data_IF_488872302877
#
_entry.id   IF_488872302877
#
_cell.length_a   1.000
_cell.length_b   1.000
_cell.length_c   1.000
_cell.angle_alpha   90.00
_cell.angle_beta   90.00
_cell.angle_gamma   90.00
#
_symmetry.space_group_name_H-M   'P 1'
#
loop_
_entity.id
_entity.type
_entity.pdbx_description
1 polymer ?
#
# COMPACT_ATOMS: atom_id res chain seq x y z
N UNK A 1 7.27 34.19 -5.60
CA UNK A 1 7.71 32.47 -5.69
C UNK A 1 8.35 31.96 -4.50
N UNK A 2 7.85 30.87 -3.78
CA UNK A 2 8.61 30.47 -2.82
C UNK A 2 9.48 29.89 -3.34
N UNK A 3 10.61 29.35 -3.67
CA UNK A 3 11.57 28.25 -3.74
C UNK A 3 11.61 27.19 -3.26
N UNK A 4 10.84 26.46 -3.51
CA UNK A 4 10.82 24.97 -2.82
C UNK A 4 11.60 24.14 -3.68
N UNK A 5 12.78 24.25 -2.78
CA UNK A 5 14.14 23.52 -2.84
C UNK A 5 13.76 21.87 -3.28
N UNK A 6 13.49 21.36 -4.29
CA UNK A 6 13.24 20.20 -5.14
C UNK A 6 14.85 19.39 -4.69
N UNK A 7 14.49 18.43 -3.35
CA UNK A 7 15.71 17.52 -3.14
C UNK A 7 15.49 16.47 -4.29
N UNK A 8 16.77 16.40 -4.81
CA UNK A 8 16.74 15.12 -5.66
C UNK A 8 17.58 14.02 -4.95
N UNK A 9 17.15 12.32 -5.47
CA UNK A 9 17.81 11.56 -4.12
C UNK A 9 19.00 10.59 -5.60
N UNK A 10 20.01 10.94 -5.13
CA UNK A 10 20.63 10.47 -5.88
C UNK A 10 20.89 8.79 -6.08
N UNK A 11 19.97 8.19 -7.11
CA UNK A 11 20.05 6.83 -6.80
C UNK A 11 21.04 5.74 -6.90
N UNK A 12 22.28 6.37 -6.72
CA UNK A 12 23.53 5.25 -6.54
C UNK A 12 23.63 5.97 -4.64
N UNK A 13 22.96 6.19 -4.15
CA UNK A 13 23.36 6.20 -2.71
C UNK A 13 22.03 5.03 -1.97
N UNK A 14 23.46 4.49 -1.53
CA UNK A 14 23.07 3.21 -0.65
C UNK A 14 21.79 3.09 0.85
N UNK A 15 21.76 4.47 1.58
CA UNK A 15 20.42 4.59 2.21
C UNK A 15 19.14 4.66 1.27
N UNK A 16 19.05 5.37 0.29
CA UNK A 16 18.51 5.61 -0.91
C UNK A 16 17.55 3.92 -1.57
N UNK A 17 18.77 3.42 -1.71
CA UNK A 17 18.66 1.78 -2.63
C UNK A 17 18.39 1.08 -1.15
N UNK A 18 18.32 0.99 -0.36
CA UNK A 18 17.63 0.34 0.69
C UNK A 18 16.35 1.22 0.96
N UNK A 19 15.83 2.23 0.86
CA UNK A 19 14.61 2.41 0.53
C UNK A 19 13.78 1.85 0.08
N UNK A 20 14.20 2.08 -1.44
CA UNK A 20 13.67 1.44 -2.17
C UNK A 20 13.38 -0.38 -1.76
N UNK A 21 13.87 -0.97 -1.21
CA UNK A 21 14.25 -2.55 -1.19
C UNK A 21 12.70 -2.55 0.36
N UNK A 22 13.17 -1.76 1.16
CA UNK A 22 12.35 -2.02 2.31
C UNK A 22 10.62 -1.53 1.66
N UNK A 23 10.41 -0.29 0.56
CA UNK A 23 9.10 -0.50 -0.05
C UNK A 23 8.61 -1.53 -0.71
N UNK A 24 9.45 -2.31 -1.77
CA UNK A 24 9.08 -3.59 -1.75
C UNK A 24 8.89 -4.35 -1.34
N UNK A 25 9.27 -5.11 -0.65
CA UNK A 25 9.37 -5.59 0.42
C UNK A 25 8.12 -5.65 1.50
N UNK A 26 7.81 -4.49 1.66
CA UNK A 26 6.75 -4.03 2.33
C UNK A 26 5.22 -3.64 1.90
N UNK A 27 5.64 -3.48 0.33
CA UNK A 27 4.30 -3.68 -0.65
C UNK A 27 3.00 -4.32 -0.24
N UNK A 28 3.29 -5.50 0.28
CA UNK A 28 1.92 -5.83 0.35
C UNK A 28 0.81 -5.88 1.56
N UNK A 29 1.75 -4.41 2.75
CA UNK A 29 1.06 -3.88 3.52
C UNK A 29 -0.06 -2.94 3.07
N UNK A 30 0.74 -1.90 2.20
CA UNK A 30 0.44 -1.41 1.68
C UNK A 30 -0.93 -2.08 0.61
N UNK A 31 -0.85 -2.46 -0.22
CA UNK A 31 -1.75 -3.65 -0.58
C UNK A 31 -3.04 -4.17 -0.08
N UNK A 32 -2.84 -4.76 1.07
CA UNK A 32 -3.63 -5.09 2.22
C UNK A 32 -4.56 -4.05 2.55
N UNK A 33 -4.10 -3.04 3.26
CA UNK A 33 -4.64 -1.83 3.06
C UNK A 33 -5.97 -1.37 2.16
N UNK A 34 -5.36 -0.68 1.04
CA UNK A 34 -5.92 -0.64 -0.51
C UNK A 34 -7.30 -1.66 -0.57
N UNK A 35 -6.96 -2.90 -0.68
CA UNK A 35 -7.75 -3.95 -0.66
C UNK A 35 -9.01 -3.59 0.14
N UNK A 36 -8.84 -3.15 1.30
CA UNK A 36 -10.21 -2.70 1.94
C UNK A 36 -10.58 -1.64 1.61
N UNK A 37 -9.76 -0.61 1.35
CA UNK A 37 -10.17 0.52 0.65
C UNK A 37 -11.82 0.51 -0.25
N UNK A 38 -10.95 -0.27 -1.17
CA UNK A 38 -12.05 -0.84 -1.93
C UNK A 38 -13.49 -1.32 -2.00
N UNK A 39 -13.53 -1.41 -0.57
CA UNK A 39 -14.96 -2.54 0.26
C UNK A 39 -15.39 -1.30 1.12
N UNK A 40 -15.04 -0.25 0.85
CA UNK A 40 -15.13 0.65 1.54
C UNK A 40 -16.14 1.34 0.75
N UNK A 41 -17.57 2.17 1.43
CA UNK A 41 -18.77 3.22 1.07
C UNK A 41 -18.01 4.60 1.38
N UNK A 42 -17.62 4.93 2.62
CA UNK A 42 -17.15 5.94 2.77
C UNK A 42 -15.50 5.33 2.96
N UNK A 43 -14.88 6.64 2.12
CA UNK A 43 -13.37 6.57 2.04
C UNK A 43 -12.49 6.53 3.40
N UNK A 44 -12.17 5.39 3.94
CA UNK A 44 -10.55 5.88 5.11
C UNK A 44 -9.46 6.10 4.80
N UNK A 45 -9.12 6.45 3.73
CA UNK A 45 -7.45 6.58 2.79
C UNK A 45 -7.78 8.44 2.77
N UNK A 46 -7.01 9.11 3.28
CA UNK A 46 -6.93 10.39 2.89
C UNK A 46 -5.39 10.65 1.53
N UNK A 47 -4.70 9.50 1.46
CA UNK A 47 -3.78 9.66 0.01
C UNK A 47 -3.38 7.85 -0.05
N UNK A 48 -3.35 7.72 -0.93
CA UNK A 48 -3.10 6.01 -1.19
C UNK A 48 -2.22 6.06 -2.66
N UNK A 49 -0.84 6.45 -2.81
CA UNK A 49 -0.54 6.24 -4.05
C UNK A 49 1.02 5.34 -4.03
N UNK A 50 1.65 4.57 -5.09
CA UNK A 50 3.00 3.92 -5.37
C UNK A 50 3.77 5.26 -5.98
N UNK A 51 4.87 5.30 -5.49
CA UNK A 51 5.94 5.76 -6.56
C UNK A 51 6.97 4.42 -7.39
N UNK A 52 6.95 4.78 -8.48
CA UNK A 52 7.64 3.50 -9.35
C UNK A 52 8.25 4.34 -10.31
N UNK A 53 9.51 3.70 -10.87
CA UNK A 53 10.56 4.15 -11.71
C UNK A 53 9.88 3.95 -13.50
N UNK A 54 9.93 4.65 -14.14
CA UNK A 54 9.56 4.94 -15.55
C UNK A 54 10.99 5.44 -16.03
N UNK A 55 11.26 4.61 -17.24
CA UNK A 55 12.71 5.20 -18.22
C UNK A 55 12.05 5.47 -19.57
N UNK A 56 12.92 6.15 -20.56
CA UNK A 56 13.06 6.22 -22.12
C UNK A 56 14.07 6.24 -21.97
N UNK A 57 14.94 6.10 -23.43
CA UNK A 57 15.82 7.08 -23.67
C UNK A 57 15.95 8.17 -24.20
N UNK A 58 16.82 8.85 -23.88
CA UNK A 58 16.89 10.60 -24.31
C UNK A 58 17.42 10.84 -25.62
N UNK A 59 17.83 11.84 -25.52
CA UNK A 59 18.29 12.27 -27.33
C UNK A 59 19.19 11.91 -27.87
N UNK A 60 20.80 11.61 -26.60
CA UNK A 60 21.62 10.84 -26.88
C UNK A 60 22.26 9.66 -26.55
N UNK A 61 20.79 8.73 -26.40
CA UNK A 61 20.54 6.97 -26.17
C UNK A 61 21.20 6.85 -25.12
N UNK A 62 21.38 7.78 -24.33
CA UNK A 62 21.42 7.38 -22.61
C UNK A 62 20.54 7.13 -21.66
N UNK A 63 19.74 6.22 -21.13
CA UNK A 63 18.58 5.80 -20.45
C UNK A 63 18.15 6.98 -19.05
N UNK A 64 16.90 7.45 -19.55
CA UNK A 64 17.17 8.28 -18.68
C UNK A 64 15.91 7.47 -17.65
N UNK A 65 15.47 7.90 -16.47
CA UNK A 65 14.53 7.31 -15.28
C UNK A 65 14.08 8.60 -14.23
N UNK A 66 13.10 8.01 -14.46
CA UNK A 66 11.78 9.05 -13.22
C UNK A 66 11.33 8.23 -12.35
N UNK A 67 11.22 8.72 -11.42
CA UNK A 67 10.46 8.31 -10.08
C UNK A 67 9.38 8.57 -10.00
N UNK A 68 8.31 8.09 -10.42
CA UNK A 68 6.90 9.51 -10.55
C UNK A 68 5.91 8.39 -9.72
N UNK A 69 4.15 9.21 -8.93
CA UNK A 69 3.49 8.53 -8.09
C UNK A 69 2.37 7.88 -9.30
N UNK A 70 1.61 6.66 -8.97
CA UNK A 70 0.63 6.23 -9.30
C UNK A 70 -0.38 6.20 -8.30
N UNK A 71 -2.00 5.88 -9.31
CA UNK A 71 -2.89 5.87 -7.69
C UNK A 71 -3.71 4.39 -8.48
N UNK A 72 -4.63 4.66 -8.18
CA UNK A 72 -5.91 3.35 -8.22
C UNK A 72 -5.04 1.96 -8.41
N UNK A 73 -4.46 1.75 -7.62
CA UNK A 73 -3.87 0.70 -7.57
C UNK A 73 -4.32 -0.64 -7.47
N UNK A 74 -3.90 -1.86 -8.35
CA UNK A 74 -4.74 -3.09 -8.41
C UNK A 74 -3.12 -3.44 -8.24
N UNK A 75 -3.18 -4.99 -7.52
CA UNK A 75 -2.07 -6.31 -7.63
C UNK A 75 -2.71 -7.42 -7.57
N UNK A 76 -2.01 -8.17 -8.47
CA UNK A 76 -2.10 -9.47 -8.91
C UNK A 76 -1.29 -10.63 -8.12
N UNK A 77 -0.29 -10.07 -7.69
CA UNK A 77 0.87 -11.08 -6.95
C UNK A 77 1.97 -10.69 -7.24
N UNK A 78 2.26 -10.52 -8.69
CA UNK A 78 3.32 -10.09 -9.11
C UNK A 78 3.57 -8.59 -9.50
N UNK A 79 2.76 -8.18 -10.35
CA UNK A 79 2.61 -7.15 -10.89
C UNK A 79 1.60 -5.85 -10.72
N UNK A 80 2.01 -4.44 -10.28
CA UNK A 80 1.24 -3.73 -10.05
C UNK A 80 0.35 -3.29 -11.24
N UNK A 81 -0.87 -2.75 -11.09
CA UNK A 81 -1.46 -1.53 -12.10
C UNK A 81 -2.54 -0.19 -11.71
N UNK A 82 -2.22 0.83 -12.73
CA UNK A 82 -2.51 1.99 -12.14
C UNK A 82 -2.28 3.07 -12.92
N UNK A 83 -2.89 4.19 -12.50
CA UNK A 83 -2.92 5.66 -13.13
C UNK A 83 -1.71 6.35 -12.90
N UNK A 84 -0.79 6.84 -13.85
CA UNK A 84 -0.12 7.68 -13.49
C UNK A 84 -0.62 9.02 -13.02
N UNK A 85 -0.05 9.95 -12.18
CA UNK A 85 -0.79 11.17 -11.18
C UNK A 85 0.00 12.32 -11.18
N UNK A 86 1.15 12.16 -11.75
CA UNK A 86 2.08 13.27 -12.24
C UNK A 86 2.91 13.62 -13.41
N UNK A 87 3.14 14.50 -14.08
CA UNK A 87 3.73 15.06 -15.28
C UNK A 87 5.28 14.82 -15.01
N UNK A 88 5.52 13.80 -16.40
CA UNK A 88 7.20 13.50 -16.49
C UNK A 88 7.93 14.73 -16.77
N UNK A 89 9.32 15.31 -16.40
CA UNK A 89 10.04 16.37 -16.74
C UNK A 89 10.81 16.74 -18.12
N UNK A 90 11.45 14.81 -18.18
CA UNK A 90 11.52 14.65 -19.43
C UNK A 90 11.62 13.52 -20.09
N UNK A 91 10.84 12.49 -19.69
CA UNK A 91 10.34 11.40 -20.47
C UNK A 91 9.23 11.58 -21.33
N UNK A 92 9.39 10.94 -22.44
CA UNK A 92 8.28 11.30 -23.34
C UNK A 92 7.40 10.27 -24.32
N UNK A 93 7.56 9.19 -23.66
CA UNK A 93 7.12 7.95 -24.07
C UNK A 93 5.92 7.81 -23.17
N UNK A 94 5.49 8.47 -21.90
CA UNK A 94 4.64 8.35 -20.84
C UNK A 94 3.59 9.64 -20.52
N UNK A 95 2.47 10.04 -19.96
CA UNK A 95 2.08 11.21 -19.55
C UNK A 95 1.09 10.82 -18.57
N UNK A 96 0.62 12.23 -17.64
CA UNK A 96 -0.76 12.25 -16.77
C UNK A 96 -1.57 11.30 -17.27
N UNK A 97 -2.36 10.16 -16.41
CA UNK A 97 -3.27 9.43 -16.88
C UNK A 97 -3.30 8.37 -17.86
N UNK A 98 -2.06 7.84 -18.00
CA UNK A 98 -1.58 7.08 -18.76
C UNK A 98 -2.13 5.55 -17.18
N UNK A 99 -2.61 4.55 -18.00
CA UNK A 99 -2.42 3.29 -17.39
C UNK A 99 -1.77 2.25 -17.70
N UNK A 100 -0.36 1.82 -16.45
CA UNK A 100 0.68 1.07 -16.79
C UNK A 100 0.49 0.04 -16.27
N UNK A 101 1.09 -0.76 -16.18
CA UNK A 101 1.27 -2.12 -15.15
C UNK A 101 2.82 -2.48 -15.55
N UNK A 102 3.56 -2.51 -13.89
CA UNK A 102 5.11 -2.31 -13.59
C UNK A 102 4.93 -3.35 -12.34
N UNK A 103 6.06 -4.26 -12.84
CA UNK A 103 6.64 -5.32 -12.01
C UNK A 103 6.66 -4.58 -10.26
N UNK A 104 6.48 -4.80 -9.67
CA UNK A 104 7.04 -4.88 -7.80
C UNK A 104 8.15 -4.41 -7.69
N UNK A 105 9.09 -4.89 -8.54
CA UNK A 105 10.52 -4.43 -8.27
C UNK A 105 11.05 -2.90 -8.73
N UNK A 106 9.80 -2.61 -9.56
CA UNK A 106 10.37 -0.85 -10.00
C UNK A 106 9.46 -0.12 -8.84
N UNK A 107 8.68 -0.69 -8.20
CA UNK A 107 8.27 0.28 -6.99
C UNK A 107 9.84 1.16 -6.56
N UNK A 108 9.84 2.31 -6.21
CA UNK A 108 10.60 2.87 -5.39
C UNK A 108 10.02 3.59 -4.10
N UNK A 109 8.98 3.66 -3.50
CA UNK A 109 8.06 3.79 -2.71
C UNK A 109 6.29 3.98 -2.90
N UNK A 110 5.72 3.73 -1.36
CA UNK A 110 4.73 3.60 -1.58
C UNK A 110 4.18 4.39 -0.47
N UNK A 111 3.16 5.20 0.00
CA UNK A 111 2.33 5.83 0.47
C UNK A 111 0.83 5.79 0.60
N UNK A 112 0.42 5.96 2.14
CA UNK A 112 -0.98 5.67 2.16
C UNK A 112 -1.05 6.68 3.83
N UNK A 113 -1.85 7.56 3.93
CA UNK A 113 -2.69 8.52 4.93
C UNK A 113 -4.12 8.13 5.49
N UNK A 114 -4.03 8.08 6.74
CA UNK A 114 -5.65 7.94 7.62
C UNK A 114 -5.41 9.34 8.63
N UNK A 115 -6.27 9.94 8.57
CA UNK A 115 -6.99 11.13 9.49
C UNK A 115 -7.03 10.06 10.97
N UNK A 116 -5.90 10.54 12.18
CA UNK A 116 -6.47 9.84 13.64
C UNK A 116 -7.71 10.47 13.73
N UNK A 117 -8.55 9.12 14.39
CA UNK A 117 -9.46 8.93 15.44
C UNK A 117 -9.06 10.05 16.61
N UNK A 118 -9.46 11.47 16.54
CA UNK A 118 -9.01 12.38 17.74
C UNK A 118 -10.28 11.67 18.80
N UNK A 119 -10.80 11.40 20.06
CA UNK A 119 -11.77 11.60 21.18
C UNK A 119 -12.17 13.27 21.16
N UNK A 120 -13.31 13.54 20.76
CA UNK A 120 -13.51 14.99 20.48
C UNK A 120 -13.94 15.44 22.58
N UNK A 121 -13.22 16.11 22.59
CA UNK A 121 -13.00 16.70 24.02
C UNK A 121 -14.22 17.53 24.51
N UNK A 122 -14.37 16.71 25.79
CA UNK A 122 -16.20 16.41 26.19
C UNK A 122 -16.39 17.65 27.01
N UNK A 123 -17.37 18.31 27.75
CA UNK A 123 -17.23 19.01 28.92
C UNK A 123 -16.40 20.56 28.59
N UNK A 124 -15.83 21.07 29.83
CA UNK A 124 -15.19 22.48 29.80
C UNK A 124 -14.15 22.48 28.96
N UNK A 125 -13.32 21.19 28.41
CA UNK A 125 -12.10 21.08 28.04
C UNK A 125 -12.76 21.22 26.55
N UNK A 126 -13.35 21.66 25.82
CA UNK A 126 -13.71 22.22 24.50
C UNK A 126 -13.58 23.41 24.83
N UNK A 127 -13.65 23.91 25.80
CA UNK A 127 -13.51 25.69 25.35
C UNK A 127 -12.45 25.93 25.39
N UNK A 128 -11.30 24.99 25.48
CA UNK A 128 -9.62 25.58 25.31
C UNK A 128 -8.81 24.39 24.82
N UNK A 129 -9.79 23.69 23.72
CA UNK A 129 -9.38 22.52 22.67
C UNK A 129 -9.04 23.15 21.76
N UNK A 130 -7.77 22.98 21.15
CA UNK A 130 -7.46 23.72 19.63
C UNK A 130 -8.52 23.12 18.52
N UNK A 131 -9.15 24.21 17.10
CA UNK A 131 -10.01 23.24 16.42
C UNK A 131 -9.69 22.46 15.58
N UNK A 132 -8.13 22.98 15.25
CA UNK A 132 -7.41 21.94 14.27
C UNK A 132 -7.42 20.37 13.83
N UNK A 133 -7.98 20.02 12.85
CA UNK A 133 -7.91 18.98 12.94
C UNK A 133 -6.98 18.15 12.82
N UNK A 134 -6.65 16.59 13.26
CA UNK A 134 -5.01 16.07 13.27
C UNK A 134 -4.56 16.34 11.77
N UNK A 135 -3.44 16.28 11.08
CA UNK A 135 -3.33 16.02 10.11
C UNK A 135 -3.03 14.35 9.96
N UNK A 136 -3.31 13.94 8.73
CA UNK A 136 -3.59 12.72 8.51
C UNK A 136 -1.92 11.82 8.69
N UNK A 137 -1.74 10.86 9.07
CA UNK A 137 -0.65 10.48 9.84
C UNK A 137 -0.47 8.99 8.40
N UNK A 138 1.00 9.33 8.25
CA UNK A 138 1.52 8.08 6.98
C UNK A 138 1.62 6.97 7.49
N UNK A 139 1.61 5.97 6.48
CA UNK A 139 2.82 4.88 6.70
C UNK A 139 3.66 4.63 5.32
N UNK A 140 4.33 4.24 5.75
CA UNK A 140 5.19 3.68 4.72
C UNK A 140 6.09 5.15 4.36
N UNK A 141 6.20 5.62 2.73
CA UNK A 141 6.92 6.65 2.48
C UNK A 141 8.68 6.52 2.64
N UNK A 142 9.30 5.25 2.55
CA UNK A 142 10.93 5.14 2.76
C UNK A 142 11.70 5.99 2.24
N UNK A 143 11.41 6.27 1.27
CA UNK A 143 12.33 7.39 0.77
C UNK A 143 12.30 8.45 0.92
N UNK A 144 11.12 8.96 1.32
CA UNK A 144 10.35 10.23 2.09
C UNK A 144 11.26 10.74 3.27
N UNK A 145 11.28 9.25 3.82
CA UNK A 145 11.57 9.39 5.40
C UNK A 145 13.84 9.72 5.05
N UNK A 146 13.81 8.67 4.06
CA UNK A 146 15.25 9.05 3.95
C UNK A 146 15.64 10.26 3.73
N UNK A 147 15.12 10.92 3.03
CA UNK A 147 15.24 12.68 2.90
C UNK A 147 14.95 13.24 4.09
N UNK A 148 13.83 12.79 4.73
CA UNK A 148 13.99 13.43 5.97
C UNK A 148 14.68 13.05 7.13
N UNK A 149 15.24 12.50 6.69
CA UNK A 149 16.75 12.53 8.10
C UNK A 149 18.20 13.28 7.68
N UNK A 150 18.09 13.83 6.57
CA UNK A 150 19.02 14.67 6.15
C UNK A 150 18.21 16.19 6.42
N UNK A 151 17.02 16.32 7.07
CA UNK A 151 16.32 17.76 7.29
C UNK A 151 16.29 17.88 8.42
N UNK A 152 16.48 19.18 9.43
CA UNK A 152 16.48 19.85 10.43
C UNK A 152 15.40 19.83 10.74
N UNK A 153 14.74 19.70 12.32
CA UNK A 153 13.58 19.82 12.74
C UNK A 153 12.74 20.41 11.94
N UNK A 154 13.21 21.96 11.74
CA UNK A 154 12.53 23.07 11.29
C UNK A 154 11.71 22.61 9.94
N UNK A 155 12.60 21.93 8.97
CA UNK A 155 12.46 22.07 7.67
C UNK A 155 11.58 20.66 7.49
N UNK A 156 11.75 19.50 8.42
CA UNK A 156 10.58 18.61 8.90
C UNK A 156 9.19 19.12 9.14
N UNK A 157 9.10 20.04 9.55
CA UNK A 157 7.74 21.06 10.26
C UNK A 157 7.11 21.29 8.73
N UNK A 158 8.35 22.18 8.34
CA UNK A 158 7.44 22.54 6.99
C UNK A 158 7.74 22.20 5.72
N UNK A 159 8.23 20.52 5.74
CA UNK A 159 8.37 19.42 4.51
C UNK A 159 6.51 19.09 5.27
N UNK A 160 5.96 18.49 6.60
CA UNK A 160 4.70 17.67 6.96
C UNK A 160 3.79 19.36 6.89
N UNK A 161 4.03 20.62 6.95
CA UNK A 161 2.98 21.52 6.63
C UNK A 161 3.13 21.62 5.09
N UNK A 162 3.60 21.03 3.75
CA UNK A 162 3.89 21.37 2.99
C UNK A 162 2.65 20.49 2.56
N UNK A 163 3.00 19.33 2.88
CA UNK A 163 2.10 17.97 2.40
C UNK A 163 0.64 17.65 2.60
N UNK A 164 0.81 18.58 4.21
CA UNK A 164 -0.78 18.46 4.95
C UNK A 164 -0.41 17.05 5.45
N UNK A 165 0.21 16.50 6.23
CA UNK A 165 0.65 14.92 6.12
C UNK A 165 1.42 15.02 7.74
N UNK A 166 0.97 14.22 8.61
CA UNK A 166 2.00 13.72 9.58
C UNK A 166 2.67 12.74 9.41
N UNK A 167 4.14 12.87 8.69
CA UNK A 167 5.07 11.49 8.53
C UNK A 167 5.68 10.98 10.03
N UNK A 168 5.59 11.79 10.95
CA UNK A 168 6.39 11.24 11.96
C UNK A 168 7.76 11.27 12.04
N UNK A 169 8.22 10.42 13.16
CA UNK A 169 9.84 10.25 13.33
C UNK A 169 10.33 9.40 12.13
N UNK A 170 11.16 9.78 11.07
CA UNK A 170 11.95 9.05 10.51
C UNK A 170 12.90 8.01 10.47
N UNK A 171 12.91 8.05 11.88
CA UNK A 171 13.66 6.36 12.25
C UNK A 171 12.45 5.44 12.74
N UNK A 172 11.26 5.75 12.60
CA UNK A 172 10.20 4.94 13.02
C UNK A 172 9.30 4.63 12.15
N UNK A 173 8.77 4.17 10.76
CA UNK A 173 8.19 3.96 9.68
C UNK A 173 7.44 3.16 10.19
N UNK A 174 6.12 3.74 10.34
CA UNK A 174 4.86 2.59 10.30
C UNK A 174 4.37 2.17 8.74
N UNK A 175 4.13 0.71 9.18
CA UNK A 175 3.40 -0.15 7.27
C UNK A 175 2.49 -0.42 8.21
N UNK A 176 1.70 -0.33 8.96
CA UNK A 176 -0.19 -0.49 9.23
C UNK A 176 -0.21 0.25 10.22
N UNK A 177 -1.57 0.56 10.31
CA UNK A 177 -2.39 1.26 11.09
C UNK A 177 -3.04 1.06 12.28
N UNK A 178 -2.08 1.79 13.18
CA UNK A 178 -2.12 1.72 15.06
C UNK A 178 -0.61 0.35 15.63
N UNK A 179 -0.05 0.10 14.64
CA UNK A 179 1.19 -1.16 14.41
C UNK A 179 1.76 -0.79 15.82
N UNK A 180 1.80 0.47 16.52
CA UNK A 180 1.98 0.14 17.95
C UNK A 180 0.93 -0.03 19.05
N UNK A 181 0.04 0.34 19.06
CA UNK A 181 -1.04 0.25 19.97
C UNK A 181 -1.53 -1.13 19.74
N UNK A 182 -1.89 -1.83 18.56
CA UNK A 182 -2.03 -2.88 18.01
C UNK A 182 -1.41 -3.93 17.66
N UNK A 183 -0.13 -4.11 17.83
CA UNK A 183 0.58 -4.84 17.15
C UNK A 183 0.24 -6.13 16.21
N UNK A 184 -0.76 -6.71 16.41
CA UNK A 184 -1.58 -8.16 16.25
C UNK A 184 -2.02 -7.19 14.43
N UNK A 185 -1.93 -6.62 14.10
CA UNK A 185 -2.21 -5.92 12.71
C UNK A 185 -1.13 -5.60 12.04
N UNK A 186 0.21 -5.92 12.61
CA UNK A 186 0.71 -6.57 11.42
C UNK A 186 1.03 -7.60 10.70
N UNK A 187 0.01 -8.68 11.78
CA UNK A 187 -0.11 -10.27 11.60
C UNK A 187 -1.34 -10.06 10.07
N UNK A 188 -2.80 -9.70 11.10
CA UNK A 188 -4.18 -9.55 10.39
C UNK A 188 -4.36 -8.45 10.41
N UNK A 189 -4.99 -7.93 9.52
CA UNK A 189 -5.96 -6.82 9.16
C UNK A 189 -7.39 -6.74 10.28
N UNK A 190 -7.42 -5.47 10.70
CA UNK A 190 -8.42 -5.43 11.64
C UNK A 190 -10.30 -5.48 10.88
N UNK A 191 -10.06 -5.38 9.61
CA UNK A 191 -11.30 -5.71 8.52
C UNK A 191 -11.59 -7.10 8.30
N UNK A 192 -10.37 -7.82 7.67
CA UNK A 192 -10.45 -8.97 8.14
C UNK A 192 -11.12 -9.99 9.02
N UNK A 193 -10.79 -9.44 9.95
CA UNK A 193 -11.25 -9.64 11.70
C UNK A 193 -12.78 -9.56 11.55
N UNK A 194 -12.88 -8.69 11.43
CA UNK A 194 -14.49 -7.70 11.65
C UNK A 194 -15.57 -8.39 10.68
N UNK A 195 -15.29 -8.49 9.06
CA UNK A 195 -15.92 -8.95 8.12
C UNK A 195 -16.18 -10.20 8.15
N UNK A 196 -15.28 -11.22 8.94
CA UNK A 196 -15.66 -12.85 8.96
C UNK A 196 -17.03 -13.20 8.72
N UNK A 197 -17.87 -12.80 9.73
CA UNK A 197 -19.43 -13.19 9.90
C UNK A 197 -20.26 -13.20 8.21
N UNK A 198 -19.99 -11.63 7.90
CA UNK A 198 -21.01 -10.57 6.67
C UNK A 198 -20.24 -11.85 5.28
N UNK A 199 -19.00 -12.28 5.73
CA UNK A 199 -18.46 -13.28 4.87
C UNK A 199 -18.88 -14.50 4.45
N UNK A 200 -19.11 -14.49 5.58
CA UNK A 200 -19.44 -16.19 5.57
C UNK A 200 -21.08 -16.46 5.21
N UNK A 201 -22.08 -15.03 5.38
CA UNK A 201 -22.89 -14.87 5.25
C UNK A 201 -23.11 -14.45 3.52
N UNK A 202 -22.45 -13.89 3.43
CA UNK A 202 -22.14 -13.55 1.60
C UNK A 202 -22.23 -15.58 0.75
N UNK A 203 -20.94 -16.15 1.33
CA UNK A 203 -20.68 -17.39 0.69
C UNK A 203 -21.90 -18.14 0.71
N UNK A 204 -22.53 -18.26 2.18
CA UNK A 204 -23.96 -19.03 1.87
C UNK A 204 -24.99 -18.51 0.87
N UNK A 205 -25.19 -17.51 0.48
CA UNK A 205 -25.80 -16.71 -0.50
C UNK A 205 -25.19 -16.85 -1.78
N UNK A 206 -24.05 -17.19 -1.88
CA UNK A 206 -23.35 -17.37 -3.11
C UNK A 206 -22.15 -18.27 -3.24
N UNK A 207 -22.54 -19.56 -2.97
CA UNK A 207 -21.70 -20.53 -3.13
C UNK A 207 -20.69 -20.35 -4.16
N UNK A 208 -21.34 -20.16 -5.32
CA UNK A 208 -20.33 -20.16 -7.10
C UNK A 208 -19.34 -19.01 -6.63
N UNK A 209 -19.31 -17.98 -6.14
CA UNK A 209 -17.91 -17.09 -6.10
C UNK A 209 -16.81 -17.86 -5.59
N UNK A 210 -16.78 -18.59 -4.73
CA UNK A 210 -15.41 -19.64 -4.82
C UNK A 210 -14.85 -20.29 -5.89
N UNK A 211 -15.87 -20.29 -7.46
CA UNK A 211 -15.12 -20.86 -8.65
C UNK A 211 -14.39 -20.43 -9.20
N UNK A 212 -15.17 -18.55 -9.09
CA UNK A 212 -15.12 -17.85 -10.33
C UNK A 212 -13.80 -17.37 -9.85
N UNK A 213 -13.23 -16.97 -10.84
CA UNK A 213 -11.83 -16.32 -11.19
C UNK A 213 -12.00 -15.12 -12.09
N UNK A 214 -11.23 -13.88 -12.00
CA UNK A 214 -10.57 -12.84 -12.76
C UNK A 214 -9.74 -13.24 -14.40
N UNK A 215 -9.77 -12.20 -14.45
CA UNK A 215 -9.07 -11.84 -16.19
C UNK A 215 -7.30 -12.37 -16.12
N UNK A 216 -7.06 -12.57 -14.57
CA UNK A 216 -5.82 -13.39 -14.55
C UNK A 216 -6.22 -14.78 -13.71
N UNK A 217 -7.05 -15.14 -13.53
CA UNK A 217 -7.27 -16.70 -13.22
C UNK A 217 -7.19 -16.75 -11.69
N UNK A 218 -6.99 -15.11 -11.20
CA UNK A 218 -7.06 -15.67 -9.51
C UNK A 218 -8.72 -15.90 -8.98
N UNK A 219 -8.81 -16.72 -8.32
CA UNK A 219 -10.00 -17.04 -7.65
C UNK A 219 -10.43 -16.12 -6.33
N UNK A 220 -11.53 -16.29 -5.65
CA UNK A 220 -11.31 -15.41 -4.23
C UNK A 220 -9.91 -15.83 -3.27
N UNK A 221 -9.78 -17.11 -3.07
CA UNK A 221 -8.98 -17.60 -2.62
C UNK A 221 -7.47 -17.18 -2.80
N UNK A 222 -7.17 -16.77 -4.04
CA UNK A 222 -6.00 -16.30 -4.28
C UNK A 222 -5.96 -14.33 -3.70
N UNK A 223 -7.20 -14.16 -4.18
CA UNK A 223 -7.16 -12.56 -3.98
C UNK A 223 -6.86 -12.19 -2.41
N UNK A 224 -7.42 -12.71 -1.73
CA UNK A 224 -7.63 -13.07 0.10
C UNK A 224 -6.11 -13.08 0.21
N UNK A 225 -5.39 -14.16 -0.46
CA UNK A 225 -4.11 -15.01 -0.32
C UNK A 225 -3.00 -13.54 0.00
N UNK A 226 -3.08 -12.89 -1.49
CA UNK A 226 -2.72 -11.86 -1.86
C UNK A 226 -2.47 -10.65 -0.89
N UNK A 227 -3.48 -10.41 -0.43
CA UNK A 227 -4.05 -9.31 0.26
C UNK A 227 -3.67 -9.71 1.75
N UNK A 228 -3.00 -10.47 2.04
CA UNK A 228 -2.69 -11.04 3.48
C UNK A 228 -4.04 -11.16 4.97
N UNK A 229 -5.35 -11.87 4.10
CA UNK A 229 -6.57 -11.44 5.10
C UNK A 229 -6.57 -13.07 5.54
N UNK A 230 -5.84 -13.35 6.66
CA UNK A 230 -5.83 -14.84 6.82
C UNK A 230 -7.42 -15.54 6.93
N UNK A 231 -7.99 -14.47 8.22
CA UNK A 231 -9.42 -15.00 8.46
C UNK A 231 -10.21 -15.32 7.71
N UNK A 232 -10.49 -14.38 6.09
CA UNK A 232 -11.07 -14.89 5.14
C UNK A 232 -10.69 -15.84 4.63
N UNK A 233 -9.25 -16.39 4.01
CA UNK A 233 -8.87 -17.39 3.81
C UNK A 233 -9.26 -18.44 4.36
N UNK A 234 -9.35 -18.79 5.72
CA UNK A 234 -9.45 -19.97 6.27
C UNK A 234 -11.04 -20.13 6.44
N UNK A 235 -11.92 -19.03 6.21
CA UNK A 235 -13.50 -19.21 6.30
C UNK A 235 -13.69 -19.80 4.69
N UNK A 236 -13.00 -19.27 3.49
CA UNK A 236 -13.29 -19.33 2.24
C UNK A 236 -12.69 -21.07 2.18
N UNK A 237 -11.83 -21.26 2.80
CA UNK A 237 -11.17 -22.98 2.55
C UNK A 237 -12.13 -24.07 3.43
N UNK A 238 -13.18 -23.41 4.71
CA UNK A 238 -13.81 -23.80 5.45
C UNK A 238 -15.13 -24.33 4.24
N UNK A 239 -15.69 -23.22 3.34
CA UNK A 239 -16.51 -22.88 2.96
C UNK A 239 -16.42 -23.60 1.55
N UNK A 240 -15.55 -24.71 1.17
CA UNK A 240 -14.95 -25.50 0.16
C UNK A 240 -14.26 -24.43 -1.11
N UNK A 241 -13.44 -23.64 -0.77
CA UNK A 241 -12.50 -23.30 -1.73
C UNK A 241 -11.00 -24.49 -1.80
N UNK A 242 -11.24 -24.42 -3.66
CA UNK A 242 -10.22 -25.45 -3.83
C UNK A 242 -8.69 -24.52 -3.79
N UNK A 243 -7.95 -24.69 -2.89
CA UNK A 243 -6.71 -24.29 -2.64
C UNK A 243 -5.89 -24.74 -4.24
N UNK A 244 -5.75 -25.92 -4.50
CA UNK A 244 -5.00 -26.47 -5.78
C UNK A 244 -5.26 -26.09 -7.17
N UNK A 245 -5.93 -24.71 -7.35
CA UNK A 245 -6.58 -24.14 -8.23
C UNK A 245 -5.07 -23.31 -8.99
N UNK A 246 -4.59 -23.14 -10.00
CA UNK A 246 -3.83 -22.33 -10.35
C UNK A 246 -4.18 -21.20 -11.04
N UNK A 247 -3.53 -20.18 -11.12
CA UNK A 247 -4.10 -18.73 -12.09
C UNK A 247 -3.07 -18.94 -12.93
N UNK A 248 -3.16 -17.75 -13.99
CA UNK A 248 -3.16 -17.73 -15.16
C UNK A 248 -0.98 -17.78 -14.93
N UNK A 249 -0.88 -17.58 -13.52
CA UNK A 249 0.98 -17.67 -14.11
C UNK A 249 1.08 -18.96 -13.51
N UNK A 250 0.45 -19.75 -13.54
CA UNK A 250 0.87 -21.08 -12.68
C UNK A 250 0.84 -21.24 -11.53
N UNK A 251 0.24 -20.20 -10.59
CA UNK A 251 0.49 -20.15 -9.42
C UNK A 251 -0.54 -20.35 -8.38
N UNK A 252 -0.40 -21.40 -7.50
CA UNK A 252 -1.64 -21.44 -6.39
C UNK A 252 -1.87 -20.16 -5.32
N UNK A 253 -2.62 -20.48 -4.80
CA UNK A 253 -2.73 -19.49 -2.94
C UNK A 253 -1.46 -19.77 -2.71
N UNK A 254 -1.10 -20.82 -1.91
CA UNK A 254 -0.47 -21.14 -1.74
C UNK A 254 1.43 -21.09 -1.84
N UNK A 255 1.00 -20.25 -3.07
CA UNK A 255 2.57 -20.09 -3.63
C UNK A 255 2.52 -18.40 -3.66
N UNK A 256 1.73 -17.90 -3.97
CA UNK A 256 1.62 -16.54 -3.74
C UNK A 256 1.57 -16.33 -2.24
N UNK A 257 1.55 -16.91 -0.98
CA UNK A 257 1.70 -16.68 0.36
C UNK A 257 2.79 -16.97 0.72
N UNK A 258 3.75 -17.96 0.10
CA UNK A 258 4.94 -17.94 0.42
C UNK A 258 5.93 -16.68 -0.83
N UNK A 259 5.35 -16.53 -1.71
CA UNK A 259 6.49 -15.13 -2.64
C UNK A 259 6.13 -13.97 -1.70
N UNK A 260 5.22 -13.78 -1.06
CA UNK A 260 4.63 -12.51 -0.30
C UNK A 260 4.97 -12.42 1.45
N UNK A 261 5.66 -13.99 1.52
CA UNK A 261 6.01 -14.21 3.00
C UNK A 261 4.68 -13.47 3.95
N UNK A 262 3.79 -14.03 3.38
CA UNK A 262 2.28 -14.71 4.53
C UNK A 262 2.59 -15.30 5.40
N UNK A 263 3.13 -15.34 6.14
CA UNK A 263 4.10 -16.55 6.99
C UNK A 263 2.66 -17.28 7.97
N UNK A 264 1.94 -16.81 8.49
CA UNK A 264 0.42 -16.82 9.24
C UNK A 264 -0.40 -17.64 8.63
N UNK A 265 -0.44 -17.32 6.74
CA UNK A 265 -1.30 -17.86 6.26
C UNK A 265 -1.00 -19.05 5.36
N UNK A 266 0.27 -19.76 5.16
CA UNK A 266 1.42 -20.93 4.44
C UNK A 266 1.00 -21.79 5.60
N UNK A 267 0.91 -21.83 6.79
CA UNK A 267 0.56 -23.56 7.64
C UNK A 267 -0.95 -23.56 7.03
N UNK A 268 -1.87 -22.46 7.25
CA UNK A 268 -3.30 -23.22 6.86
C UNK A 268 -3.48 -23.54 5.12
N UNK A 269 -2.48 -22.99 4.23
CA UNK A 269 -2.66 -23.43 2.89
C UNK A 269 -2.40 -24.97 2.56
N UNK A 270 -1.04 -25.05 3.79
CA UNK A 270 -0.14 -26.51 3.49
C UNK A 270 -0.80 -27.91 3.77
N UNK A 271 -2.07 -27.40 4.16
CA UNK A 271 -3.06 -29.05 4.76
C UNK A 271 -3.91 -29.61 3.80
#
# INVERSE_FOLDING_TARGET
MEENSIFFADGNDPEMINAFKKAQETFKYFWREQSWEYRRIIPGLNVSCVKVAFSDKNETGELDVEHMWINDIFFDGDSIKGYLINEPNTLKNVQVGDYVEIPVTDISDWLFAITPSVQKPKGLSKLFSSSSEPLPKTYGGFTIQKMRSDMSASERKDHDNAWQLDFGDFNDIQIVNKQTEEPENLVEHPMSVNMKEKFLEFLQQNPDELKHSDENGLTLLHRETIAGNLTIVQVALEAGADRNIQSKAGKTALDYAKQLNWEHIIPVLER
#
